data_IF_459948752785
#
_entry.id   IF_459948752785
#
_cell.length_a   1.000
_cell.length_b   1.000
_cell.length_c   1.000
_cell.angle_alpha   90.00
_cell.angle_beta   90.00
_cell.angle_gamma   90.00
#
_symmetry.space_group_name_H-M   'P 1'
#
loop_
_entity.id
_entity.type
_entity.pdbx_description
1 polymer ?
#
# COMPACT_ATOMS: atom_id res chain seq x y z
N UNK A 1 -27.92 -9.47 14.51
CA UNK A 1 -27.65 -10.83 15.16
C UNK A 1 -28.14 -11.24 14.34
N UNK A 2 -27.28 -12.10 13.59
CA UNK A 2 -27.61 -13.21 12.56
C UNK A 2 -26.28 -14.25 13.27
N UNK A 3 -26.64 -15.23 13.91
CA UNK A 3 -25.84 -16.71 14.50
C UNK A 3 -25.79 -17.64 13.11
N UNK A 4 -25.11 -18.39 12.30
CA UNK A 4 -24.89 -19.29 11.88
C UNK A 4 -23.74 -19.97 11.87
N UNK A 5 -24.07 -20.92 13.12
CA UNK A 5 -22.83 -22.07 13.27
C UNK A 5 -23.36 -23.39 12.62
N UNK A 6 -22.52 -23.73 11.77
CA UNK A 6 -22.65 -25.23 11.15
C UNK A 6 -21.31 -25.87 11.45
N UNK A 7 -20.55 -26.73 11.97
CA UNK A 7 -20.84 -28.01 12.39
C UNK A 7 -19.78 -28.30 11.06
N UNK A 8 -18.93 -29.63 11.72
CA UNK A 8 -18.01 -30.55 11.27
C UNK A 8 -19.44 -31.94 11.12
N UNK A 9 -19.15 -32.53 10.05
CA UNK A 9 -18.64 -34.07 10.24
C UNK A 9 -17.10 -34.60 9.84
N UNK A 10 -16.71 -35.32 10.62
CA UNK A 10 -15.74 -36.80 10.57
C UNK A 10 -15.79 -37.65 9.12
N UNK A 11 -15.35 -38.21 8.37
CA UNK A 11 -14.97 -38.97 8.10
C UNK A 11 -14.00 -40.09 7.43
N UNK A 12 -13.32 -40.91 8.79
CA UNK A 12 -12.19 -41.53 8.81
C UNK A 12 -13.16 -43.13 8.87
N UNK A 13 -12.86 -43.44 7.55
CA UNK A 13 -13.12 -45.34 7.15
C UNK A 13 -13.16 -45.73 6.28
N UNK A 14 -12.39 -46.00 5.38
CA UNK A 14 -11.84 -47.55 4.37
C UNK A 14 -10.80 -48.25 4.70
N UNK A 15 -11.05 -49.10 5.66
CA UNK A 15 -11.08 -50.71 4.77
C UNK A 15 -9.95 -51.19 5.13
N UNK A 16 -9.75 -52.66 5.63
CA UNK A 16 -8.78 -53.79 5.45
C UNK A 16 -9.10 -54.41 4.38
N UNK A 17 -8.43 -54.64 3.01
CA UNK A 17 -8.90 -55.61 2.48
C UNK A 17 -7.54 -56.74 2.18
N UNK A 18 -7.71 -57.69 3.53
CA UNK A 18 -7.07 -58.93 3.28
C UNK A 18 -7.27 -59.65 1.73
N UNK A 19 -6.17 -59.96 1.35
CA UNK A 19 -6.25 -60.86 0.05
C UNK A 19 -5.21 -62.12 0.07
N UNK A 20 -5.83 -62.81 -0.45
CA UNK A 20 -5.14 -64.96 -0.05
C UNK A 20 -3.58 -64.96 -0.57
N UNK A 21 -2.31 -65.00 0.39
CA UNK A 21 -1.17 -65.44 -0.42
C UNK A 21 -1.15 -66.13 -1.79
N UNK A 22 -0.88 -65.91 -2.61
CA UNK A 22 -0.76 -66.33 -4.44
C UNK A 22 0.98 -67.52 -4.03
N UNK A 23 1.13 -68.51 -4.31
CA UNK A 23 2.40 -69.11 -3.91
C UNK A 23 3.46 -68.84 -5.49
N UNK A 24 4.24 -67.92 -4.99
CA UNK A 24 5.37 -67.51 -5.94
C UNK A 24 6.37 -68.25 -5.96
N UNK A 25 6.78 -68.58 -7.06
CA UNK A 25 8.06 -69.75 -7.21
C UNK A 25 9.41 -68.90 -6.48
N UNK A 26 10.34 -69.28 -5.82
CA UNK A 26 11.57 -68.88 -5.36
C UNK A 26 12.21 -68.14 -6.47
N UNK A 27 12.31 -66.94 -6.63
CA UNK A 27 13.52 -66.01 -7.52
C UNK A 27 14.35 -66.29 -6.17
N UNK A 28 15.85 -66.46 -6.80
CA UNK A 28 16.91 -66.53 -6.09
C UNK A 28 17.17 -64.89 -5.44
N UNK A 29 18.01 -65.25 -4.55
CA UNK A 29 17.74 -63.85 -3.69
C UNK A 29 19.00 -63.14 -4.60
N UNK A 30 18.24 -62.06 -5.22
CA UNK A 30 19.20 -61.51 -5.80
C UNK A 30 20.02 -60.86 -4.50
N UNK A 31 21.36 -60.51 -4.44
CA UNK A 31 22.43 -59.91 -3.69
C UNK A 31 21.89 -58.26 -3.73
N UNK A 32 21.21 -58.06 -3.21
CA UNK A 32 21.05 -56.74 -2.65
C UNK A 32 22.35 -56.31 -2.07
N UNK A 33 23.03 -55.36 -3.24
CA UNK A 33 24.40 -54.63 -2.86
C UNK A 33 24.16 -53.48 -1.47
N UNK A 34 24.85 -53.67 -0.84
CA UNK A 34 24.33 -52.79 0.61
C UNK A 34 24.43 -51.62 -0.45
N UNK A 35 23.25 -50.74 -0.21
CA UNK A 35 23.02 -49.55 -0.26
C UNK A 35 23.97 -48.51 0.21
N UNK A 36 25.04 -48.04 -0.66
CA UNK A 36 26.22 -47.06 -0.03
C UNK A 36 24.94 -46.53 1.47
N UNK A 37 25.74 -46.29 2.35
CA UNK A 37 25.47 -45.55 4.07
C UNK A 37 25.49 -44.20 3.48
N UNK A 38 24.43 -43.82 3.50
CA UNK A 38 24.14 -42.01 3.06
C UNK A 38 24.51 -41.68 4.27
N UNK A 39 25.59 -40.89 4.20
CA UNK A 39 26.13 -40.04 5.83
C UNK A 39 24.85 -39.19 5.79
N UNK A 40 23.48 -39.24 6.39
CA UNK A 40 22.76 -38.84 6.66
C UNK A 40 23.12 -37.06 7.33
N UNK A 41 24.52 -37.27 8.37
CA UNK A 41 24.90 -36.02 8.92
C UNK A 41 25.20 -35.09 7.76
N UNK A 42 25.88 -35.31 6.72
CA UNK A 42 26.38 -34.57 5.73
C UNK A 42 24.90 -34.37 5.23
N UNK A 43 24.34 -34.78 4.75
CA UNK A 43 23.32 -33.91 3.94
C UNK A 43 22.35 -33.32 4.76
N UNK A 44 22.13 -33.09 6.19
CA UNK A 44 21.01 -32.74 7.22
C UNK A 44 22.38 -31.37 6.94
N UNK A 45 23.43 -31.30 7.27
CA UNK A 45 24.38 -30.19 7.62
C UNK A 45 24.32 -29.29 6.45
N UNK A 46 23.91 -29.88 5.29
CA UNK A 46 24.11 -29.24 3.94
C UNK A 46 22.97 -28.59 4.01
N UNK A 47 21.48 -29.20 4.07
CA UNK A 47 20.27 -28.84 4.11
C UNK A 47 20.22 -27.44 5.18
N UNK A 48 21.10 -27.52 6.26
CA UNK A 48 21.33 -26.31 7.37
C UNK A 48 21.65 -24.92 6.44
N UNK A 49 22.82 -25.24 6.30
CA UNK A 49 23.50 -24.44 5.75
C UNK A 49 22.91 -23.72 4.57
N UNK A 50 22.15 -24.23 3.64
CA UNK A 50 21.34 -23.62 2.99
C UNK A 50 20.22 -22.57 3.06
N UNK A 51 19.94 -23.52 3.91
CA UNK A 51 18.19 -22.69 5.01
C UNK A 51 19.09 -21.61 5.84
N UNK A 52 20.02 -21.52 6.46
CA UNK A 52 20.99 -20.38 6.80
C UNK A 52 21.01 -19.38 5.72
N UNK A 53 21.90 -19.89 4.46
CA UNK A 53 21.99 -18.70 3.55
C UNK A 53 20.38 -17.98 3.14
N UNK A 54 19.87 -18.92 2.68
CA UNK A 54 18.17 -18.41 2.38
C UNK A 54 17.63 -17.91 3.70
N UNK A 55 17.40 -17.65 4.72
CA UNK A 55 16.95 -16.71 5.70
C UNK A 55 17.93 -15.47 5.66
N UNK A 56 18.96 -15.25 6.05
CA UNK A 56 20.16 -14.34 5.58
C UNK A 56 19.45 -13.39 4.37
N UNK A 57 19.30 -14.28 2.94
CA UNK A 57 18.90 -13.78 2.12
C UNK A 57 17.69 -12.96 2.39
N UNK A 58 16.89 -13.55 2.48
CA UNK A 58 15.20 -13.12 2.76
C UNK A 58 15.25 -12.09 4.15
N UNK A 59 16.05 -12.12 5.00
CA UNK A 59 16.21 -10.94 6.22
C UNK A 59 16.39 -9.76 4.99
N UNK A 60 17.76 -9.59 4.42
CA UNK A 60 18.08 -8.93 3.90
C UNK A 60 17.04 -7.67 2.85
N UNK A 61 16.72 -8.83 1.71
CA UNK A 61 15.05 -8.38 1.36
C UNK A 61 14.29 -7.52 1.87
N UNK A 62 13.74 -8.30 3.02
CA UNK A 62 12.50 -7.68 4.06
C UNK A 62 13.18 -6.21 4.44
N UNK A 63 14.52 -6.52 4.84
CA UNK A 63 15.20 -4.80 5.19
C UNK A 63 14.76 -4.02 3.97
N UNK A 64 15.01 -4.28 3.00
CA UNK A 64 15.11 -3.23 2.05
C UNK A 64 14.03 -2.66 1.38
N UNK A 65 12.91 -3.77 1.85
CA UNK A 65 11.42 -2.93 1.09
C UNK A 65 10.92 -2.96 2.30
N UNK A 66 11.33 -3.10 3.59
CA UNK A 66 10.94 -1.88 4.55
C UNK A 66 11.33 -0.50 4.57
N UNK A 67 12.68 -0.39 4.10
CA UNK A 67 13.42 0.98 3.86
C UNK A 67 12.84 1.25 2.66
N UNK A 68 12.52 0.98 1.39
CA UNK A 68 11.65 1.29 0.13
C UNK A 68 10.42 1.61 0.62
N UNK A 69 9.33 1.16 1.44
CA UNK A 69 8.08 1.86 2.16
C UNK A 69 8.17 2.86 3.05
N UNK A 70 9.33 2.92 4.02
CA UNK A 70 9.38 4.00 4.33
C UNK A 70 9.96 5.49 3.54
N UNK A 71 10.45 5.01 2.74
CA UNK A 71 11.08 6.15 1.42
C UNK A 71 9.49 6.34 1.43
N UNK A 72 8.80 6.00 0.32
CA UNK A 72 7.32 5.85 0.33
C UNK A 72 6.50 6.62 0.72
N UNK A 73 6.31 6.29 2.12
CA UNK A 73 5.67 6.90 3.00
C UNK A 73 5.82 8.28 2.95
N UNK A 74 7.08 9.06 2.94
CA UNK A 74 7.76 9.73 3.52
C UNK A 74 7.66 10.92 2.20
N UNK A 75 7.30 10.25 0.95
CA UNK A 75 7.17 10.60 -0.32
C UNK A 75 5.44 10.84 -0.38
N UNK A 76 4.95 10.69 -0.30
CA UNK A 76 3.59 10.59 -0.27
C UNK A 76 2.52 10.97 1.05
N UNK A 77 2.90 11.18 2.34
CA UNK A 77 2.71 12.03 3.48
C UNK A 77 2.72 13.60 3.18
N UNK A 78 1.53 13.95 2.63
CA UNK A 78 1.41 15.14 2.59
C UNK A 78 0.46 15.70 3.68
N UNK A 79 1.01 16.94 4.22
CA UNK A 79 0.18 17.60 5.20
C UNK A 79 0.10 18.80 4.70
N UNK A 80 -0.92 20.08 5.42
CA UNK A 80 -1.51 21.16 4.85
C UNK A 80 -0.87 22.46 6.15
N UNK A 81 0.14 22.83 5.96
CA UNK A 81 0.42 24.33 6.35
C UNK A 81 -0.48 25.23 6.32
N UNK A 82 -1.57 26.10 6.40
CA UNK A 82 -2.02 27.30 5.59
C UNK A 82 -1.69 26.86 4.15
N UNK A 83 -1.25 27.71 3.12
CA UNK A 83 -1.20 27.90 2.10
C UNK A 83 -0.27 26.68 1.28
N UNK A 84 0.61 26.05 2.49
CA UNK A 84 1.76 25.48 1.99
C UNK A 84 1.84 23.61 1.62
N UNK A 85 1.32 22.83 1.02
CA UNK A 85 1.90 21.54 1.13
C UNK A 85 2.86 21.01 1.65
N UNK A 86 3.18 19.96 2.41
CA UNK A 86 4.15 19.93 3.04
C UNK A 86 4.36 18.41 3.06
N UNK A 87 6.12 17.55 2.60
CA UNK A 87 6.21 16.32 2.34
C UNK A 87 6.35 15.90 3.41
N UNK A 88 6.28 14.75 4.25
CA UNK A 88 7.21 14.03 5.20
C UNK A 88 8.51 13.54 4.80
N UNK A 89 9.21 14.37 4.06
CA UNK A 89 10.74 14.71 4.10
C UNK A 89 11.11 16.17 4.15
N UNK A 90 10.55 16.90 4.16
CA UNK A 90 10.64 18.06 4.67
C UNK A 90 10.48 19.63 3.66
N UNK A 91 10.11 19.00 2.39
CA UNK A 91 10.01 19.56 1.17
C UNK A 91 8.20 20.30 1.36
N UNK A 92 8.28 21.56 0.79
CA UNK A 92 7.35 22.55 0.87
C UNK A 92 6.73 22.92 -0.46
N UNK A 93 5.87 22.91 -0.93
CA UNK A 93 5.46 23.29 -2.35
C UNK A 93 3.92 24.86 -2.13
N UNK A 94 4.01 25.96 -2.03
CA UNK A 94 3.37 27.27 -1.92
C UNK A 94 1.83 26.69 -3.18
N UNK A 95 0.71 26.49 -2.90
CA UNK A 95 -0.39 26.60 -3.44
C UNK A 95 -0.96 27.40 -3.78
N UNK A 96 -0.81 28.74 -3.74
CA UNK A 96 -1.16 30.09 -4.10
C UNK A 96 -0.94 30.06 -5.87
N UNK A 97 -2.33 30.66 -6.14
CA UNK A 97 -3.40 31.37 -5.61
C UNK A 97 -4.60 30.11 -4.96
N UNK A 98 -4.42 28.70 -5.25
CA UNK A 98 -5.47 28.02 -4.70
C UNK A 98 -4.66 27.42 -3.52
N UNK A 99 -5.75 26.92 -2.60
CA UNK A 99 -5.90 26.74 -1.02
C UNK A 99 -5.23 24.78 -0.89
N UNK A 100 -4.56 24.62 0.00
CA UNK A 100 -4.07 22.91 0.37
C UNK A 100 -5.27 22.34 0.72
N UNK A 101 -5.62 20.81 -0.17
CA UNK A 101 -6.57 20.36 0.67
C UNK A 101 -6.21 19.47 1.58
N UNK A 102 -6.65 19.92 3.08
CA UNK A 102 -6.39 19.17 4.20
C UNK A 102 -6.70 17.75 4.09
N UNK A 103 -7.62 17.20 3.12
CA UNK A 103 -7.72 15.84 3.53
C UNK A 103 -6.81 14.98 2.74
N UNK A 104 -5.93 15.51 1.61
CA UNK A 104 -5.08 14.60 0.51
C UNK A 104 -3.56 14.91 0.92
N UNK A 105 -3.68 16.45 1.57
CA UNK A 105 -2.63 17.25 2.09
C UNK A 105 -2.04 17.76 0.99
N UNK A 106 -2.28 17.56 -0.51
CA UNK A 106 -2.40 18.17 -1.59
C UNK A 106 -2.77 19.79 -2.28
N UNK A 107 -1.59 20.54 -3.06
CA UNK A 107 -2.29 21.74 -3.63
C UNK A 107 -3.45 21.63 -4.25
N UNK A 108 -4.55 22.44 -4.25
CA UNK A 108 -5.81 22.20 -5.00
C UNK A 108 -4.91 22.87 -6.67
N UNK A 109 -5.42 22.41 -7.60
CA UNK A 109 -5.42 22.86 -9.41
C UNK A 109 -6.46 23.57 -9.67
N UNK A 110 -7.50 23.68 -9.17
CA UNK A 110 -8.76 23.90 -9.18
C UNK A 110 -9.69 24.45 -7.98
N UNK A 111 -10.41 25.31 -8.44
CA UNK A 111 -11.57 25.59 -7.16
C UNK A 111 -13.06 25.51 -7.70
N UNK A 112 -14.06 24.85 -6.91
CA UNK A 112 -15.54 25.13 -7.40
C UNK A 112 -16.09 26.01 -6.31
N UNK A 113 -15.70 26.31 -5.49
CA UNK A 113 -15.55 27.70 -4.23
C UNK A 113 -15.02 28.28 -4.10
N UNK A 114 -15.35 29.83 -3.38
CA UNK A 114 -14.04 30.44 -3.02
C UNK A 114 -13.48 29.93 -1.38
N UNK A 115 -13.64 29.04 -1.00
CA UNK A 115 -13.23 28.08 0.27
C UNK A 115 -12.42 27.26 -0.25
N UNK A 116 -11.90 27.10 -1.67
CA UNK A 116 -10.82 26.10 -2.64
C UNK A 116 -9.78 27.26 -2.66
N UNK A 117 -9.50 28.38 -2.58
CA UNK A 117 -9.09 29.62 -3.44
C UNK A 117 -7.82 29.95 -2.02
N UNK A 118 -6.57 30.22 -2.26
CA UNK A 118 -6.11 31.20 -0.76
C UNK A 118 -6.60 32.04 -0.40
N UNK A 119 -6.37 32.95 0.83
CA UNK A 119 -6.45 33.77 1.72
C UNK A 119 -6.24 34.89 0.47
N UNK A 120 -7.18 35.72 0.02
CA UNK A 120 -6.92 36.75 -0.63
C UNK A 120 -7.37 36.56 -2.18
N UNK A 121 -7.79 35.61 -2.33
CA UNK A 121 -8.04 34.96 -3.62
C UNK A 121 -10.11 34.50 -3.86
N UNK A 122 -10.11 34.87 -4.67
CA UNK A 122 -11.83 34.66 -5.33
C UNK A 122 -12.33 33.64 -6.25
N UNK A 123 -12.99 32.61 -5.89
CA UNK A 123 -13.64 32.01 -6.97
C UNK A 123 -13.97 33.01 -8.41
N UNK A 124 -13.65 32.68 -9.35
CA UNK A 124 -14.50 32.97 -10.87
C UNK A 124 -15.02 32.60 -12.02
N UNK A 125 -16.10 31.70 -11.17
CA UNK A 125 -17.49 30.90 -11.86
C UNK A 125 -16.42 29.69 -12.82
N UNK A 126 -15.38 30.02 -12.97
CA UNK A 126 -14.66 29.34 -14.37
C UNK A 126 -13.52 27.87 -13.46
N UNK A 127 -13.77 27.35 -12.75
CA UNK A 127 -12.71 26.85 -11.97
C UNK A 127 -11.01 27.19 -11.48
N UNK A 128 -11.33 28.96 -11.53
CA UNK A 128 -9.89 28.95 -11.16
C UNK A 128 -10.30 30.04 -9.93
N UNK A 129 -9.01 30.30 -9.13
CA UNK A 129 -8.32 31.33 -7.74
C UNK A 129 -8.09 32.40 -8.53
N UNK A 130 -9.04 33.93 -8.51
CA UNK A 130 -8.17 35.05 -9.20
C UNK A 130 -8.08 36.02 -8.14
N UNK A 131 -7.48 36.59 -8.04
CA UNK A 131 -7.10 38.14 -7.51
C UNK A 131 -8.54 38.98 -7.23
N UNK A 132 -9.09 39.63 -6.28
CA UNK A 132 -10.15 40.48 -6.15
C UNK A 132 -9.51 41.68 -6.66
N UNK A 133 -10.55 42.54 -7.87
CA UNK A 133 -10.31 43.45 -8.68
C UNK A 133 -10.06 44.62 -6.73
N UNK A 134 -9.35 45.70 -7.48
CA UNK A 134 -8.80 46.73 -6.37
C UNK A 134 -9.71 47.21 -5.67
N UNK A 135 -10.13 48.10 -4.58
CA UNK A 135 -11.45 48.25 -3.88
C UNK A 135 -12.02 49.99 -4.13
N UNK A 136 -10.64 50.61 -5.40
CA UNK A 136 -10.64 51.76 -5.92
C UNK A 136 -11.64 51.87 -6.66
N UNK A 137 -13.11 51.11 -7.15
CA UNK A 137 -13.85 51.15 -8.01
C UNK A 137 -14.87 51.41 -7.92
N UNK A 138 -15.67 51.08 -6.56
CA UNK A 138 -16.97 51.00 -5.93
C UNK A 138 -17.54 52.55 -5.23
N UNK A 139 -16.48 53.25 -5.28
CA UNK A 139 -17.08 54.80 -4.86
C UNK A 139 -17.93 55.44 -5.70
N UNK A 140 -17.99 55.17 -6.91
CA UNK A 140 -18.33 56.42 -7.95
C UNK A 140 -20.11 55.76 -7.97
N UNK A 141 -20.71 54.99 -7.72
CA UNK A 141 -21.74 54.30 -8.03
C UNK A 141 -22.89 54.41 -7.04
N UNK A 142 -22.93 54.74 -5.97
CA UNK A 142 -23.44 54.93 -5.13
C UNK A 142 -23.68 56.46 -3.75
N UNK A 143 -24.21 57.10 -4.50
CA UNK A 143 -25.01 58.10 -3.40
C UNK A 143 -25.94 58.82 -4.18
N UNK A 144 -25.36 59.65 -5.54
CA UNK A 144 -26.76 60.57 -6.51
C UNK A 144 -27.12 59.91 -7.28
N UNK A 145 -28.59 59.13 -7.62
CA UNK A 145 -28.96 58.24 -8.41
C UNK A 145 -28.83 59.02 -9.39
N UNK A 146 -28.57 58.77 -10.86
CA UNK A 146 -29.28 59.07 -11.79
C UNK A 146 -27.90 58.04 -12.93
N UNK A 147 -28.63 57.82 -14.11
CA UNK A 147 -28.27 55.74 -14.40
C UNK A 147 -26.75 56.13 -14.69
N UNK A 148 -25.75 54.97 -15.29
CA UNK A 148 -24.76 54.87 -16.03
C UNK A 148 -25.26 54.81 -17.45
N UNK A 149 -24.62 55.40 -18.04
CA UNK A 149 -24.82 55.92 -19.75
C UNK A 149 -23.23 55.68 -19.93
#
# INVERSE_FOLDING_TARGET
MFVLALALPSALAVAQTSRPALIRPAAAPVAVQPAAAIDQTRVIQRRLKLLGQRNRALESRVATLEEALREMRARTELTCSGTTSVNGRGGSDDCTPYACNHVDGRCRVTAAKTEHCAPGFVWNGGNQCVAPPPADQEKDCGFLGFGCL
#
